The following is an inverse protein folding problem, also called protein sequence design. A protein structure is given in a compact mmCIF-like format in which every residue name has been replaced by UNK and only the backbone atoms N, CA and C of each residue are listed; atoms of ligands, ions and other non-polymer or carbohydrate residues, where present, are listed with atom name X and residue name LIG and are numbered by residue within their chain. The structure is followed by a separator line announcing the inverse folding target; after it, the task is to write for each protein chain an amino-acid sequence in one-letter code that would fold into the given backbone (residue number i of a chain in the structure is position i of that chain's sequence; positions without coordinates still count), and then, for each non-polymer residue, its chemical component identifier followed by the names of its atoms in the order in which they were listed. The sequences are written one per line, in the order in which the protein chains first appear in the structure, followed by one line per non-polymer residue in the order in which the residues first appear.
data_IF_039463151850
#
_entry.id   IF_039463151850
#
_cell.length_a   1.000
_cell.length_b   1.000
_cell.length_c   1.000
_cell.angle_alpha   90.00
_cell.angle_beta   90.00
_cell.angle_gamma   90.00
#
_symmetry.space_group_name_H-M   'P 1'
#
loop_
_entity.id
_entity.type
_entity.pdbx_description
1 polymer ?
#
# COMPACT_ATOMS: atom_id res chain seq x y z
N UNK A 1 -32.88 -38.98 -21.91
CA UNK A 1 -31.70 -39.24 -22.49
C UNK A 1 -31.21 -39.94 -23.65
N UNK A 2 -31.02 -38.96 -24.53
CA UNK A 2 -30.62 -39.65 -26.16
C UNK A 2 -29.54 -38.85 -26.61
N UNK A 3 -28.51 -40.13 -27.19
CA UNK A 3 -27.47 -39.93 -28.43
C UNK A 3 -27.04 -38.92 -28.27
N UNK A 4 -25.25 -39.22 -28.93
CA UNK A 4 -25.07 -40.49 -29.50
C UNK A 4 -23.38 -40.17 -30.00
N UNK A 5 -22.80 -40.89 -29.98
CA UNK A 5 -21.08 -41.05 -29.81
C UNK A 5 -20.30 -40.89 -31.37
N UNK A 6 -19.08 -40.47 -31.03
CA UNK A 6 -17.79 -40.49 -32.10
C UNK A 6 -17.85 -39.76 -32.96
N UNK A 7 -16.25 -39.24 -33.03
CA UNK A 7 -15.11 -39.30 -34.58
C UNK A 7 -14.10 -38.57 -33.58
N UNK A 8 -13.06 -38.98 -33.12
CA UNK A 8 -11.72 -39.95 -33.86
C UNK A 8 -11.22 -39.18 -35.24
N UNK A 9 -9.68 -39.23 -34.80
CA UNK A 9 -8.93 -38.88 -35.74
C UNK A 9 -8.54 -39.00 -36.79
N UNK A 10 -8.27 -38.00 -37.96
CA UNK A 10 -7.17 -38.53 -38.98
C UNK A 10 -5.81 -37.18 -39.19
N UNK A 11 -4.54 -38.15 -39.41
CA UNK A 11 -3.51 -37.12 -39.51
C UNK A 11 -3.48 -37.58 -41.16
N UNK A 12 -2.38 -37.01 -42.25
CA UNK A 12 -2.34 -37.16 -43.39
C UNK A 12 -2.75 -36.33 -44.85
N UNK A 13 -1.55 -35.65 -45.27
CA UNK A 13 -0.55 -35.48 -46.22
C UNK A 13 -1.73 -35.95 -47.52
N UNK A 14 -1.86 -35.10 -48.61
CA UNK A 14 -1.05 -35.17 -49.82
C UNK A 14 -1.37 -33.80 -50.72
N UNK A 15 -0.39 -33.78 -52.00
CA UNK A 15 -0.01 -32.92 -52.63
C UNK A 15 -0.93 -32.84 -54.19
N UNK A 16 -0.68 -31.72 -55.37
CA UNK A 16 -0.55 -31.83 -56.54
C UNK A 16 -1.55 -30.05 -56.44
N UNK A 17 -1.16 -29.06 -57.38
CA UNK A 17 0.00 -28.62 -58.71
C UNK A 17 -0.73 -28.70 -59.55
N UNK A 18 -1.09 -27.73 -60.40
CA UNK A 18 -1.18 -27.36 -61.68
C UNK A 18 -1.45 -25.97 -62.14
N UNK A 19 -0.99 -24.59 -62.74
CA UNK A 19 -0.59 -24.51 -63.79
C UNK A 19 -1.67 -23.33 -64.36
N UNK A 20 -1.29 -22.66 -65.12
CA UNK A 20 -0.59 -21.46 -66.09
C UNK A 20 -0.92 -20.42 -66.18
N UNK A 21 0.32 -19.52 -66.45
CA UNK A 21 0.41 -18.07 -67.57
C UNK A 21 -0.67 -17.71 -68.05
N UNK A 22 -0.35 -16.05 -67.69
CA UNK A 22 -0.74 -15.22 -68.91
C UNK A 22 -0.01 -13.98 -68.39
N UNK A 23 0.54 -13.14 -69.21
CA UNK A 23 1.49 -11.68 -69.12
C UNK A 23 0.67 -10.82 -69.31
N UNK A 24 0.95 -9.38 -69.35
CA UNK A 24 1.36 -8.45 -70.00
C UNK A 24 1.39 -7.04 -69.40
N UNK A 25 2.38 -6.60 -69.63
CA UNK A 25 3.28 -5.62 -69.29
C UNK A 25 2.79 -3.93 -69.36
N UNK A 26 2.89 -2.82 -68.87
CA UNK A 26 2.82 -1.72 -69.04
C UNK A 26 1.58 -0.96 -68.69
N UNK A 27 1.97 -0.24 -67.51
CA UNK A 27 1.81 1.16 -66.94
C UNK A 27 2.79 1.84 -66.11
N UNK A 28 4.14 2.39 -66.37
CA UNK A 28 4.47 3.27 -65.61
C UNK A 28 3.86 4.15 -65.17
N UNK A 29 4.31 4.78 -63.92
CA UNK A 29 4.16 5.75 -62.72
C UNK A 29 2.95 6.13 -62.55
N UNK A 30 3.52 6.42 -61.15
CA UNK A 30 3.53 7.67 -60.15
C UNK A 30 3.48 7.27 -58.75
N UNK A 31 4.24 7.24 -58.63
CA UNK A 31 5.40 7.01 -57.59
C UNK A 31 5.41 8.57 -56.51
N UNK A 32 4.55 8.87 -55.45
CA UNK A 32 5.00 9.41 -54.17
C UNK A 32 5.94 9.23 -53.34
N UNK A 33 7.05 9.50 -53.52
CA UNK A 33 8.11 9.73 -52.92
C UNK A 33 8.49 9.14 -51.26
N UNK A 34 8.26 7.78 -50.90
CA UNK A 34 8.85 7.51 -49.32
C UNK A 34 10.49 7.14 -49.99
N UNK A 35 11.66 7.53 -49.38
CA UNK A 35 13.21 7.49 -49.43
C UNK A 35 13.60 6.05 -48.99
N UNK A 36 13.38 5.23 -50.10
CA UNK A 36 13.52 3.77 -49.62
C UNK A 36 15.01 3.82 -49.15
N UNK A 37 14.98 3.66 -48.10
CA UNK A 37 16.58 3.55 -47.24
C UNK A 37 16.47 1.89 -46.92
N UNK A 38 15.64 1.09 -47.25
CA UNK A 38 15.41 -0.60 -47.31
C UNK A 38 17.43 -1.00 -47.17
N UNK A 39 17.73 -1.76 -46.03
CA UNK A 39 18.83 -2.31 -46.28
C UNK A 39 20.06 -1.96 -44.98
N UNK A 40 19.96 -1.01 -44.41
CA UNK A 40 20.49 -0.65 -43.04
C UNK A 40 19.65 -0.30 -42.15
N UNK A 41 19.61 -1.50 -41.48
CA UNK A 41 18.86 -1.23 -39.82
C UNK A 41 19.28 -0.37 -39.37
N UNK A 42 17.84 0.39 -38.99
CA UNK A 42 18.08 1.64 -38.59
C UNK A 42 18.30 1.80 -37.19
N UNK A 43 19.61 2.04 -36.99
CA UNK A 43 19.98 1.54 -35.42
C UNK A 43 19.51 3.09 -34.19
N UNK A 44 18.99 3.89 -35.00
CA UNK A 44 18.49 5.02 -34.20
C UNK A 44 16.71 4.66 -33.63
N UNK A 45 16.34 4.04 -34.57
CA UNK A 45 14.99 3.08 -34.44
C UNK A 45 14.97 2.26 -33.41
N UNK A 46 16.03 1.34 -33.69
CA UNK A 46 16.64 0.18 -32.54
C UNK A 46 16.73 0.59 -31.31
N UNK A 47 17.39 1.56 -31.04
CA UNK A 47 17.83 2.03 -29.62
C UNK A 47 16.71 2.68 -29.04
N UNK A 48 15.88 3.17 -29.62
CA UNK A 48 14.48 3.85 -29.45
C UNK A 48 13.21 2.51 -28.59
N UNK A 49 13.43 1.24 -29.22
CA UNK A 49 12.78 0.60 -29.48
C UNK A 49 13.26 -0.15 -27.93
N UNK A 50 14.67 -0.63 -28.16
CA UNK A 50 15.03 -1.48 -26.87
C UNK A 50 15.16 -0.62 -25.47
N UNK A 51 14.79 1.31 -25.46
CA UNK A 51 14.92 1.47 -24.74
C UNK A 51 12.92 1.49 -23.96
N UNK A 52 12.15 1.35 -24.77
CA UNK A 52 10.56 1.13 -24.58
C UNK A 52 10.73 -0.20 -24.40
N UNK A 53 11.52 -0.97 -24.83
CA UNK A 53 11.62 -2.33 -24.05
C UNK A 53 12.43 -2.62 -22.33
N UNK A 54 13.27 -1.65 -22.30
CA UNK A 54 13.78 -1.65 -21.03
C UNK A 54 12.87 -0.99 -20.19
N UNK A 55 11.93 -0.43 -20.73
CA UNK A 55 10.79 0.73 -19.52
C UNK A 55 9.92 -0.37 -18.73
N UNK A 56 9.90 -0.31 -17.05
CA UNK A 56 9.42 -0.99 -16.40
C UNK A 56 7.92 -1.27 -17.01
N UNK A 57 7.25 -0.42 -17.34
CA UNK A 57 5.86 -0.34 -17.42
C UNK A 57 5.91 -1.24 -18.74
N UNK A 58 6.71 -1.81 -19.43
CA UNK A 58 6.44 -2.29 -20.94
C UNK A 58 7.37 -3.35 -20.48
N UNK A 59 7.88 -3.85 -19.85
CA UNK A 59 8.89 -5.19 -19.00
C UNK A 59 7.88 -5.91 -19.20
N UNK A 60 6.89 -5.66 -18.59
CA UNK A 60 5.64 -6.80 -17.58
C UNK A 60 4.96 -6.99 -18.48
N UNK A 61 4.27 -6.02 -19.81
CA UNK A 61 3.97 -6.63 -21.60
C UNK A 61 3.80 -7.66 -21.59
N UNK A 62 2.78 -8.48 -22.35
CA UNK A 62 2.99 -9.67 -23.07
C UNK A 62 3.71 -8.92 -24.59
N UNK A 63 4.78 -10.74 -24.90
CA UNK A 63 5.56 -10.16 -25.82
C UNK A 63 4.68 -9.61 -27.36
N UNK A 64 3.77 -10.37 -27.74
CA UNK A 64 2.90 -10.07 -28.60
C UNK A 64 2.53 -8.63 -29.30
N UNK A 65 2.43 -8.20 -27.93
CA UNK A 65 1.45 -6.79 -27.93
C UNK A 65 2.79 -5.85 -27.39
N UNK A 66 3.44 -6.12 -27.21
CA UNK A 66 5.40 -5.34 -27.53
C UNK A 66 5.44 -5.03 -28.90
N UNK A 67 5.83 -6.47 -29.91
CA UNK A 67 5.69 -6.81 -31.22
C UNK A 67 4.97 -5.48 -31.85
N UNK A 68 3.51 -5.89 -31.71
CA UNK A 68 2.75 -5.30 -32.34
C UNK A 68 2.66 -3.50 -32.38
N UNK A 69 2.89 -3.10 -31.12
CA UNK A 69 3.26 -1.81 -30.75
C UNK A 69 4.36 -1.00 -31.47
N UNK A 70 5.65 -2.03 -31.65
CA UNK A 70 6.71 -1.33 -32.53
C UNK A 70 6.56 -1.63 -34.32
N UNK A 71 5.81 -2.78 -34.50
CA UNK A 71 5.30 -2.89 -35.84
C UNK A 71 4.69 -1.33 -35.84
N UNK A 72 3.47 -1.39 -35.46
CA UNK A 72 2.32 0.33 -35.67
C UNK A 72 3.70 1.44 -35.31
N UNK A 73 4.25 1.17 -34.70
CA UNK A 73 5.63 2.94 -34.63
C UNK A 73 6.30 2.72 -35.82
N UNK A 74 6.22 1.71 -37.02
CA UNK A 74 7.04 1.57 -38.38
C UNK A 74 8.40 0.59 -38.04
N UNK A 75 8.40 -0.07 -37.40
CA UNK A 75 10.10 -0.75 -37.14
C UNK A 75 9.33 -2.09 -37.97
N UNK A 76 10.55 -2.79 -38.47
CA UNK A 76 11.02 -3.85 -39.61
C UNK A 76 10.70 -5.03 -38.44
N UNK A 77 9.91 -5.73 -39.12
CA UNK A 77 10.44 -7.13 -37.85
C UNK A 77 12.15 -7.64 -37.56
N UNK A 78 12.55 -7.64 -38.50
CA UNK A 78 13.69 -7.15 -38.29
C UNK A 78 15.07 -6.36 -37.12
N UNK A 79 14.71 -5.13 -37.28
CA UNK A 79 14.63 -4.84 -36.23
C UNK A 79 14.25 -4.61 -35.21
N UNK A 80 12.65 -5.37 -35.06
CA UNK A 80 12.21 -5.68 -33.87
C UNK A 80 13.09 -6.90 -32.93
N UNK A 81 13.17 -7.88 -33.89
CA UNK A 81 14.11 -8.74 -33.02
C UNK A 81 15.65 -8.04 -32.60
N UNK A 82 16.13 -7.62 -33.51
CA UNK A 82 17.12 -6.78 -32.74
C UNK A 82 16.80 -6.35 -31.62
N UNK A 83 15.89 -5.24 -31.46
CA UNK A 83 15.99 -4.54 -30.42
C UNK A 83 15.32 -5.78 -28.84
N UNK A 84 14.79 -6.77 -29.62
CA UNK A 84 14.24 -7.84 -28.41
C UNK A 84 15.58 -8.11 -28.03
N UNK A 85 16.58 -9.13 -28.55
CA UNK A 85 17.91 -9.63 -28.53
C UNK A 85 18.67 -8.94 -27.58
N UNK A 86 18.92 -7.54 -28.20
CA UNK A 86 19.68 -6.48 -27.43
C UNK A 86 19.00 -5.88 -26.04
N UNK A 87 17.88 -5.99 -25.72
CA UNK A 87 16.60 -5.39 -24.20
C UNK A 87 17.41 -6.97 -23.65
N UNK A 88 17.11 -8.03 -24.24
CA UNK A 88 17.28 -9.15 -23.42
C UNK A 88 18.84 -9.49 -22.71
N UNK A 89 19.59 -9.48 -24.01
CA UNK A 89 21.48 -9.31 -23.56
C UNK A 89 21.49 -8.26 -22.35
N UNK A 90 21.21 -7.09 -22.29
CA UNK A 90 20.99 -6.20 -21.05
C UNK A 90 20.27 -6.01 -20.16
N UNK A 91 18.99 -7.36 -19.87
CA UNK A 91 18.33 -7.60 -18.72
C UNK A 91 19.38 -8.41 -18.39
N UNK A 92 19.83 -9.62 -19.16
CA UNK A 92 20.94 -10.82 -18.61
C UNK A 92 22.27 -9.96 -17.92
N UNK A 93 22.60 -9.17 -18.84
CA UNK A 93 23.93 -8.24 -18.08
C UNK A 93 23.75 -7.34 -16.69
N UNK A 94 22.82 -7.40 -16.65
CA UNK A 94 22.43 -6.82 -14.88
C UNK A 94 22.06 -7.75 -14.19
N UNK A 95 21.65 -9.52 -14.79
CA UNK A 95 21.93 -10.63 -13.69
C UNK A 95 23.20 -11.10 -13.52
N UNK A 96 24.10 -10.77 -14.60
CA UNK A 96 25.33 -11.82 -14.56
C UNK A 96 26.53 -10.69 -14.58
N UNK A 97 27.46 -10.84 -13.76
CA UNK A 97 28.63 -10.06 -13.53
C UNK A 97 29.84 -10.89 -14.44
N UNK A 98 30.36 -10.14 -15.29
CA UNK A 98 31.98 -11.12 -15.67
C UNK A 98 31.41 -11.02 -17.36
N UNK A 99 33.03 -11.25 -18.41
CA UNK A 99 32.69 -10.55 -18.98
C UNK A 99 33.57 -11.53 -20.73
N UNK A 100 33.43 -10.41 -21.67
CA UNK A 100 33.94 -10.58 -22.84
C UNK A 100 34.43 -9.75 -23.57
N UNK A 101 35.41 -8.99 -24.10
CA UNK A 101 35.94 -8.18 -24.71
C UNK A 101 36.20 -9.09 -26.26
N UNK A 102 36.27 -8.04 -27.21
CA UNK A 102 36.80 -8.34 -28.55
C UNK A 102 36.51 -7.05 -29.06
N UNK A 103 37.80 -6.11 -29.17
CA UNK A 103 39.07 -5.69 -30.09
C UNK A 103 38.83 -5.07 -31.45
N UNK A 104 39.33 -4.01 -30.83
CA UNK A 104 40.26 -2.81 -31.73
C UNK A 104 40.94 -1.80 -31.11
N UNK A 105 41.87 -1.73 -30.70
CA UNK A 105 43.11 -0.69 -30.60
C UNK A 105 43.96 -0.45 -29.51
N UNK A 106 45.41 0.12 -30.09
CA UNK A 106 46.32 -0.11 -28.88
C UNK A 106 46.45 0.69 -27.58
N UNK A 107 47.06 0.37 -26.51
CA UNK A 107 47.11 1.19 -25.70
C UNK A 107 47.88 1.84 -25.57
N UNK A 108 47.31 3.60 -24.21
CA UNK A 108 47.89 4.46 -24.18
C UNK A 108 47.71 4.46 -22.49
N UNK A 109 48.74 4.37 -21.55
CA UNK A 109 48.57 4.25 -20.57
C UNK A 109 48.07 4.93 -19.21
N UNK A 110 47.04 4.52 -18.65
CA UNK A 110 46.33 5.06 -17.46
C UNK A 110 45.39 3.54 -16.67
N UNK A 111 45.94 3.69 -15.63
CA UNK A 111 44.62 2.88 -14.77
C UNK A 111 43.46 3.07 -15.03
N UNK A 112 41.88 2.75 -15.38
CA UNK A 112 40.67 2.61 -15.87
C UNK A 112 40.02 3.11 -14.01
N UNK A 113 39.92 4.27 -14.22
CA UNK A 113 39.02 4.97 -12.58
C UNK A 113 37.62 4.16 -12.98
N UNK A 114 37.72 2.82 -12.94
CA UNK A 114 36.24 2.08 -12.06
C UNK A 114 35.64 2.69 -10.97
N UNK A 115 34.18 3.60 -11.61
CA UNK A 115 33.26 3.73 -10.45
C UNK A 115 33.23 2.96 -9.31
N UNK A 116 33.39 3.27 -8.21
CA UNK A 116 33.56 2.58 -7.29
C UNK A 116 31.84 2.08 -6.50
N UNK A 117 31.51 0.77 -6.71
CA UNK A 117 30.07 0.96 -6.17
C UNK A 117 30.10 1.55 -4.85
N UNK A 118 29.82 3.02 -4.22
CA UNK A 118 29.23 2.93 -2.98
C UNK A 118 28.52 2.27 -2.16
N UNK A 119 29.45 1.43 -1.03
CA UNK A 119 28.32 0.54 -0.38
C UNK A 119 26.86 1.11 -0.35
N UNK A 120 26.35 2.99 -0.44
CA UNK A 120 25.57 3.72 -0.16
C UNK A 120 24.58 3.44 -1.09
N UNK A 121 24.88 2.95 -2.66
CA UNK A 121 23.95 2.97 -3.58
C UNK A 121 22.52 1.69 -3.07
N UNK A 122 23.50 0.52 -2.21
CA UNK A 122 22.76 -1.04 -2.10
C UNK A 122 21.53 -0.64 -1.06
N UNK A 123 21.78 0.62 -0.55
CA UNK A 123 20.87 0.38 0.67
C UNK A 123 19.78 1.38 0.36
N UNK A 124 19.78 1.85 -0.81
CA UNK A 124 18.92 3.06 -1.19
C UNK A 124 17.17 2.39 -1.22
N UNK A 125 17.49 1.02 -1.82
CA UNK A 125 16.01 0.05 -1.70
C UNK A 125 15.70 0.33 -0.31
N UNK A 126 16.33 -0.02 0.46
CA UNK A 126 15.92 -0.44 2.30
C UNK A 126 15.33 0.43 2.99
N UNK A 127 16.02 1.95 2.33
CA UNK A 127 15.79 3.63 2.89
C UNK A 127 13.73 3.68 2.11
N UNK A 128 13.90 3.52 0.84
CA UNK A 128 12.61 3.40 0.20
C UNK A 128 11.35 2.57 0.48
N UNK A 129 11.39 1.69 1.01
CA UNK A 129 10.78 0.63 1.65
C UNK A 129 10.17 0.67 2.61
N UNK A 130 11.93 1.10 4.13
CA UNK A 130 11.41 1.99 5.09
C UNK A 130 10.81 2.72 5.06
N UNK A 131 10.82 4.09 4.41
CA UNK A 131 10.02 4.87 4.04
C UNK A 131 8.64 4.78 3.77
N UNK A 132 8.08 4.29 3.10
CA UNK A 132 6.75 3.84 2.13
C UNK A 132 6.03 3.02 3.49
N UNK A 133 6.66 2.29 4.34
CA UNK A 133 6.00 1.42 6.31
C UNK A 133 5.93 2.14 6.95
N UNK A 134 7.40 3.34 7.18
CA UNK A 134 6.75 4.10 8.12
C UNK A 134 5.95 4.77 7.90
N UNK A 135 5.08 5.48 6.66
CA UNK A 135 4.87 6.30 6.19
C UNK A 135 3.29 6.01 6.44
N UNK A 136 3.26 4.78 5.68
CA UNK A 136 1.59 3.69 6.02
C UNK A 136 1.46 3.80 7.21
N UNK A 137 2.38 3.41 7.99
CA UNK A 137 2.03 2.99 9.63
C UNK A 137 1.47 4.26 10.16
N UNK A 138 2.28 5.36 10.07
CA UNK A 138 2.34 6.91 10.37
C UNK A 138 0.40 6.62 10.00
N UNK A 139 0.51 7.10 8.64
CA UNK A 139 -0.74 7.39 8.24
C UNK A 139 -1.78 6.55 8.50
N UNK A 140 -1.73 5.33 8.49
CA UNK A 140 -2.64 4.74 9.28
C UNK A 140 -3.26 5.02 11.15
N UNK A 141 -1.67 5.43 11.71
CA UNK A 141 -1.76 5.98 13.34
C UNK A 141 -2.37 7.38 13.35
N UNK A 142 -2.39 8.43 12.40
CA UNK A 142 -3.43 9.61 12.05
C UNK A 142 -4.13 9.26 11.85
N UNK A 143 -4.84 8.27 10.99
CA UNK A 143 -5.93 8.06 10.42
C UNK A 143 -6.88 7.59 11.79
N UNK A 144 -6.29 6.67 11.71
CA UNK A 144 -7.25 6.27 13.37
C UNK A 144 -7.20 7.17 14.64
N UNK A 145 -6.28 8.04 14.72
CA UNK A 145 -6.46 9.13 15.60
C UNK A 145 -7.74 10.61 15.37
N UNK A 146 -7.95 11.06 13.98
CA UNK A 146 -8.52 11.80 13.20
C UNK A 146 -9.74 11.08 13.30
N UNK A 147 -9.54 9.85 12.68
CA UNK A 147 -11.10 10.03 12.29
C UNK A 147 -12.07 8.64 13.01
N UNK A 148 -11.36 7.40 13.63
CA UNK A 148 -11.80 6.16 14.33
C UNK A 148 -11.75 6.57 15.55
N UNK A 149 -11.13 7.68 16.10
CA UNK A 149 -10.93 8.35 17.77
C UNK A 149 -12.44 9.14 17.57
N UNK A 150 -13.08 9.70 17.20
CA UNK A 150 -13.98 10.42 17.06
C UNK A 150 -15.43 9.74 16.87
N UNK A 151 -15.27 8.68 15.79
CA UNK A 151 -16.22 7.91 15.79
C UNK A 151 -16.54 6.71 16.58
N UNK A 152 -15.45 6.00 16.78
CA UNK A 152 -16.17 4.93 18.49
C UNK A 152 -15.46 5.59 19.90
N UNK A 153 -15.34 6.61 19.74
CA UNK A 153 -15.11 6.98 21.31
C UNK A 153 -15.98 7.70 21.58
N UNK A 154 -17.55 8.13 21.06
CA UNK A 154 -18.56 8.61 21.47
C UNK A 154 -18.67 7.68 22.27
N UNK A 155 -18.89 6.35 21.78
CA UNK A 155 -19.44 4.99 22.64
C UNK A 155 -18.75 4.61 24.10
N UNK A 156 -17.58 5.77 23.81
CA UNK A 156 -16.75 4.95 25.52
C UNK A 156 -16.36 6.23 26.78
N UNK A 157 -16.99 7.25 26.78
CA UNK A 157 -17.23 8.43 26.98
C UNK A 157 -18.61 8.04 27.66
N UNK A 158 -18.70 6.58 28.61
CA UNK A 158 -19.84 6.79 29.95
C UNK A 158 -19.17 7.13 31.13
N UNK A 159 -19.47 8.67 31.60
CA UNK A 159 -18.82 8.85 33.13
C UNK A 159 -18.31 8.24 33.74
N UNK A 160 -16.82 8.53 34.44
CA UNK A 160 -16.55 7.37 34.92
C UNK A 160 -17.54 6.70 36.46
N UNK A 161 -17.94 5.21 36.54
CA UNK A 161 -18.48 4.82 37.54
C UNK A 161 -18.10 5.23 38.97
N UNK A 162 -16.59 5.68 39.22
CA UNK A 162 -16.29 5.83 40.34
C UNK A 162 -17.06 7.18 40.78
N UNK A 163 -17.25 8.04 39.81
CA UNK A 163 -18.11 9.41 40.51
C UNK A 163 -19.41 9.11 41.17
N UNK A 164 -20.41 8.46 40.59
CA UNK A 164 -21.82 7.84 41.27
C UNK A 164 -20.85 7.20 42.67
N UNK A 165 -19.80 6.64 42.71
CA UNK A 165 -19.59 6.21 44.22
C UNK A 165 -19.09 6.53 44.97
N UNK A 166 -18.18 8.07 44.45
CA UNK A 166 -17.85 8.92 45.60
C UNK A 166 -18.80 9.59 45.84
N UNK A 167 -20.10 10.24 45.35
CA UNK A 167 -21.24 10.83 45.47
C UNK A 167 -21.73 9.70 46.35
N UNK A 168 -21.36 8.56 46.61
CA UNK A 168 -22.32 7.23 47.85
C UNK A 168 -22.37 7.73 48.75
N UNK A 169 -20.68 7.59 48.81
CA UNK A 169 -19.45 7.68 49.93
C UNK A 169 -20.45 8.86 50.36
N UNK A 170 -20.10 10.24 49.94
CA UNK A 170 -20.91 11.30 50.24
C UNK A 170 -21.88 11.85 51.37
N UNK A 171 -22.65 10.90 50.42
CA UNK A 171 -24.21 10.92 50.81
C UNK A 171 -24.13 10.05 52.14
N UNK A 172 -23.67 8.81 52.07
CA UNK A 172 -23.38 7.53 53.24
C UNK A 172 -22.70 8.71 54.61
N UNK A 173 -21.41 9.62 54.39
CA UNK A 173 -21.12 9.95 55.08
C UNK A 173 -21.35 11.00 56.34
N UNK A 174 -22.67 11.82 55.73
CA UNK A 174 -23.63 12.62 55.60
C UNK A 174 -24.71 12.48 56.98
N UNK A 175 -25.30 11.37 55.78
CA UNK A 175 -26.18 10.39 56.66
C UNK A 175 -25.68 9.90 58.27
N UNK A 176 -24.87 9.35 57.94
CA UNK A 176 -23.97 8.86 59.60
C UNK A 176 -23.86 9.80 59.96
N UNK A 177 -23.10 11.39 59.98
CA UNK A 177 -22.77 12.05 61.16
C UNK A 177 -24.65 12.72 61.72
N UNK A 178 -25.22 13.08 60.36
CA UNK A 178 -26.83 13.27 60.75
C UNK A 178 -27.42 12.57 61.91
N UNK A 179 -27.12 11.18 61.91
CA UNK A 179 -27.65 9.87 63.02
C UNK A 179 -26.78 10.39 64.04
N UNK A 180 -25.54 10.74 63.93
CA UNK A 180 -24.76 11.09 65.03
C UNK A 180 -25.45 12.38 65.65
N UNK A 181 -25.50 13.11 65.11
CA UNK A 181 -26.20 14.92 65.93
C UNK A 181 -27.33 13.98 66.52
N UNK A 182 -27.79 13.32 65.73
CA UNK A 182 -29.34 13.24 66.56
C UNK A 182 -29.50 12.32 67.65
N UNK A 183 -28.58 11.48 67.65
CA UNK A 183 -28.43 10.25 68.71
C UNK A 183 -27.76 11.37 70.08
N UNK A 184 -26.72 12.32 69.74
CA UNK A 184 -26.44 13.33 70.76
C UNK A 184 -27.21 14.18 71.78
N UNK A 185 -28.18 14.77 70.30
CA UNK A 185 -29.60 15.50 70.79
C UNK A 185 -30.29 14.52 71.67
N UNK A 186 -30.66 13.22 71.27
CA UNK A 186 -31.21 12.87 72.01
C UNK A 186 -31.02 12.27 73.59
N UNK A 187 -29.42 12.03 73.29
CA UNK A 187 -28.92 11.96 74.69
C UNK A 187 -29.03 13.01 75.80
N UNK A 188 -28.75 14.18 74.79
CA UNK A 188 -28.97 15.39 75.70
C UNK A 188 -30.05 15.68 75.89
N UNK A 189 -31.42 15.84 75.08
CA UNK A 189 -32.54 15.68 75.70
C UNK A 189 -32.87 15.09 76.95
N UNK A 190 -32.17 14.08 76.93
CA UNK A 190 -32.57 12.72 78.10
C UNK A 190 -32.07 13.06 79.24
N UNK A 191 -30.76 13.56 79.22
CA UNK A 191 -29.92 14.36 80.88
C UNK A 191 -30.48 15.31 80.44
N UNK A 192 -31.10 16.25 79.99
CA UNK A 192 -31.82 17.69 80.88
C UNK A 192 -32.98 17.09 81.07
N UNK A 193 -33.94 16.40 80.79
CA UNK A 193 -35.45 15.72 81.48
C UNK A 193 -34.92 15.44 82.63
N UNK A 194 -33.92 13.92 82.53
CA UNK A 194 -33.70 13.21 84.06
C UNK A 194 -33.37 14.69 85.03
N UNK A 195 -32.29 15.97 84.61
CA UNK A 195 -31.72 16.50 85.83
C UNK A 195 -32.88 17.75 86.23
N UNK A 196 -34.51 18.17 84.93
CA UNK A 196 -35.23 18.89 85.12
C UNK A 196 -36.13 17.94 86.43
N UNK A 197 -36.72 16.78 86.21
CA UNK A 197 -36.77 15.74 86.96
C UNK A 197 -36.45 16.00 88.59
N UNK A 198 -35.17 15.48 88.22
CA UNK A 198 -34.82 15.49 89.89
C UNK A 198 -34.49 16.74 90.00
N UNK A 199 -34.26 17.82 89.49
CA UNK A 199 -34.97 19.61 90.31
C UNK A 199 -36.12 19.62 90.78
N UNK A 200 -37.09 19.12 89.82
CA UNK A 200 -38.20 19.65 90.12
C UNK A 200 -38.74 18.52 91.60
N UNK A 201 -38.53 17.11 91.61
CA UNK A 201 -38.62 16.19 93.12
C UNK A 201 -37.81 16.75 93.75
N UNK A 202 -36.21 17.66 93.42
CA UNK A 202 -35.46 18.17 94.97
C UNK A 202 -36.15 19.85 95.33
N UNK A 203 -36.96 20.53 94.56
CA UNK A 203 -37.47 21.58 95.22
C UNK A 203 -38.56 21.83 94.90
N UNK A 204 -39.60 21.23 95.28
CA UNK A 204 -41.29 21.08 94.98
C UNK A 204 -42.34 22.28 94.80
N UNK A 205 -40.92 23.81 95.91
CA UNK A 205 -41.85 25.01 96.04
C UNK A 205 -41.60 26.01 94.91
N UNK A 206 -41.35 25.76 93.96
CA UNK A 206 -41.09 26.85 92.90
C UNK A 206 -42.02 26.47 91.89
N UNK A 207 -43.37 25.87 92.11
CA UNK A 207 -44.38 26.11 91.24
C UNK A 207 -45.82 27.18 91.57
N UNK A 208 -45.56 27.23 92.60
CA UNK A 208 -47.24 28.24 93.00
C UNK A 208 -46.86 29.67 92.76
N UNK A 209 -46.36 30.12 91.92
CA UNK A 209 -46.17 31.76 91.45
C UNK A 209 -45.78 31.92 89.77
N UNK A 210 -46.73 31.91 89.37
CA UNK A 210 -47.29 32.13 87.97
C UNK A 210 -48.28 31.71 87.16
#
# INVERSE_FOLDING_TARGET
MSENTNNASTDGSNETKEEDAADEETRAQAKPSVPINREVIREDMVKTAVNFLLNPRVIDSPLHQKRTFLLRKGLSLEEIDAAIDRSTRVHHSHTQLSPVIQTNAMPVGGPPIQPMPSFLVRSTHFVSTVALFGGFIYGAFVLYKRFIEPIIFETKRKPHPYVAIQQQLDQLSKAMTLLQTNMSSIETNIKRQIETELRLMKNPEDVTLH
#
